data_IF_480894892129
#
_entry.id   IF_480894892129
#
_cell.length_a   1.000
_cell.length_b   1.000
_cell.length_c   1.000
_cell.angle_alpha   90.00
_cell.angle_beta   90.00
_cell.angle_gamma   90.00
#
_symmetry.space_group_name_H-M   'P 1'
#
loop_
_entity.id
_entity.type
_entity.pdbx_description
1 polymer ?
#
# COMPACT_ATOMS: atom_id res chain seq x y z
N UNK A 1 14.67 0.24 6.33
CA UNK A 1 13.53 -0.77 6.87
C UNK A 1 13.14 -0.29 4.84
N UNK A 2 12.15 -1.28 5.02
CA UNK A 2 11.12 -1.47 3.66
C UNK A 2 10.09 -0.50 3.57
N UNK A 3 9.90 0.30 2.52
CA UNK A 3 9.14 1.49 2.68
C UNK A 3 8.10 1.97 1.59
N UNK A 4 7.94 0.18 1.14
CA UNK A 4 7.10 0.36 0.12
C UNK A 4 5.38 0.64 0.40
N UNK A 5 4.68 1.07 1.78
CA UNK A 5 3.78 1.79 2.15
C UNK A 5 4.17 2.67 3.03
N UNK A 6 5.29 3.58 2.88
CA UNK A 6 5.54 4.04 3.73
C UNK A 6 4.65 5.75 4.05
N UNK A 7 4.54 5.82 2.62
CA UNK A 7 3.36 6.89 2.77
C UNK A 7 2.04 6.53 3.06
N UNK A 8 1.30 5.73 3.30
CA UNK A 8 0.69 5.08 3.76
C UNK A 8 0.43 5.29 4.99
N UNK A 9 1.32 5.21 5.90
CA UNK A 9 1.67 4.77 7.51
C UNK A 9 1.69 6.24 7.80
N UNK A 10 2.65 6.85 7.01
CA UNK A 10 3.10 8.76 7.57
C UNK A 10 1.14 9.47 7.83
N UNK A 11 0.61 9.20 6.54
CA UNK A 11 -1.06 9.48 6.37
C UNK A 11 -1.71 9.25 7.26
N UNK A 12 -1.62 7.82 7.77
CA UNK A 12 -2.25 7.58 8.46
C UNK A 12 -1.91 7.49 10.08
N UNK A 13 -0.89 7.81 10.52
CA UNK A 13 -0.39 8.16 11.85
C UNK A 13 -0.15 9.28 12.01
N UNK A 14 -0.42 10.53 11.22
CA UNK A 14 -0.03 11.65 11.23
C UNK A 14 1.28 12.32 11.66
N UNK A 15 2.42 11.20 11.84
CA UNK A 15 3.92 11.75 11.71
C UNK A 15 4.36 12.32 11.01
N UNK A 16 5.40 13.14 11.08
CA UNK A 16 6.30 13.68 9.95
C UNK A 16 7.51 12.24 9.64
N UNK A 17 7.63 12.47 8.45
CA UNK A 17 8.63 11.14 8.00
C UNK A 17 9.78 11.12 8.76
N UNK A 18 10.50 12.20 9.41
CA UNK A 18 11.34 12.14 10.66
C UNK A 18 11.03 11.56 11.71
N UNK A 19 9.93 11.47 12.20
CA UNK A 19 9.63 10.82 13.80
C UNK A 19 9.36 9.13 13.01
N UNK A 20 8.96 8.78 11.97
CA UNK A 20 8.68 7.46 11.54
C UNK A 20 10.07 7.01 11.00
N UNK A 21 11.16 7.61 10.92
CA UNK A 21 12.66 7.17 10.86
C UNK A 21 13.27 7.28 11.10
N UNK A 22 14.50 8.10 10.90
CA UNK A 22 15.57 8.35 11.45
C UNK A 22 16.17 8.99 13.26
N UNK A 23 14.22 9.43 13.78
CA UNK A 23 14.29 9.92 15.07
C UNK A 23 13.81 8.64 15.69
N UNK A 24 13.42 7.78 15.52
CA UNK A 24 12.53 6.41 15.81
C UNK A 24 14.79 5.46 15.95
N UNK A 25 15.60 5.99 15.01
CA UNK A 25 16.69 4.84 14.73
C UNK A 25 16.71 4.38 13.40
N UNK A 26 16.11 4.41 12.63
CA UNK A 26 16.03 3.85 10.95
C UNK A 26 17.57 4.39 10.23
N UNK A 27 18.61 3.78 9.94
CA UNK A 27 19.57 3.88 9.34
C UNK A 27 19.27 4.39 7.76
N UNK A 28 18.56 3.48 7.06
CA UNK A 28 18.32 3.45 5.71
C UNK A 28 16.90 3.03 5.37
N UNK A 29 15.94 3.96 4.52
CA UNK A 29 14.30 3.92 4.06
C UNK A 29 14.63 3.61 2.83
N UNK A 30 14.09 2.80 2.38
CA UNK A 30 13.73 2.26 0.51
C UNK A 30 12.57 2.71 0.39
N UNK A 31 12.42 4.08 0.09
CA UNK A 31 11.31 5.11 -0.18
C UNK A 31 10.29 4.73 -1.18
N UNK A 32 9.03 3.96 -1.43
CA UNK A 32 7.87 3.29 -2.03
C UNK A 32 7.69 4.74 -3.17
N UNK A 33 8.47 4.61 -4.22
CA UNK A 33 7.27 5.78 -5.26
C UNK A 33 6.04 4.87 -5.97
N UNK A 34 6.67 3.50 -6.64
CA UNK A 34 5.53 2.90 -7.60
C UNK A 34 4.34 2.56 -7.32
N UNK A 35 4.24 2.07 -5.87
CA UNK A 35 3.26 1.87 -5.11
C UNK A 35 2.06 3.42 -5.15
N UNK A 36 2.35 4.21 -5.15
CA UNK A 36 2.13 5.36 -5.00
C UNK A 36 2.00 6.69 -5.93
N UNK A 37 2.01 5.90 -7.28
CA UNK A 37 1.38 6.98 -8.56
C UNK A 37 2.61 7.05 -9.46
N UNK A 38 3.87 6.12 -9.12
CA UNK A 38 4.87 6.37 -10.02
C UNK A 38 4.92 5.40 -11.04
N UNK A 39 5.64 5.56 -12.03
CA UNK A 39 5.52 4.19 -13.16
C UNK A 39 6.65 3.35 -12.98
N UNK A 40 7.78 4.03 -12.55
CA UNK A 40 9.20 2.44 -12.16
C UNK A 40 10.22 3.96 -10.84
N UNK A 41 10.40 3.36 -10.27
CA UNK A 41 11.65 3.72 -9.39
C UNK A 41 11.03 4.00 -7.80
N UNK A 42 12.33 4.29 -6.93
CA UNK A 42 12.21 3.81 -5.49
C UNK A 42 13.81 5.08 -4.94
N UNK A 43 13.12 5.49 -3.67
CA UNK A 43 14.22 5.77 -3.63
C UNK A 43 14.89 6.02 -2.38
N UNK A 44 16.71 5.68 -1.95
CA UNK A 44 17.19 4.63 -1.40
C UNK A 44 17.47 6.17 0.11
N UNK A 45 17.26 6.25 1.16
CA UNK A 45 17.49 7.26 1.97
C UNK A 45 18.70 7.27 2.88
N UNK A 46 19.65 7.31 3.01
CA UNK A 46 20.95 6.89 4.04
C UNK A 46 20.49 8.15 4.94
N UNK A 47 20.39 7.70 6.32
CA UNK A 47 19.77 8.84 7.44
C UNK A 47 22.07 8.58 7.96
N UNK A 48 21.98 7.51 7.89
CA UNK A 48 23.27 6.46 8.78
C UNK A 48 24.52 6.97 7.64
N UNK A 49 25.46 8.35 7.38
CA UNK A 49 25.89 8.07 6.17
C UNK A 49 27.01 7.56 5.72
N UNK A 50 27.47 6.62 7.12
CA UNK A 50 28.57 6.12 6.78
C UNK A 50 28.44 4.50 6.07
N UNK A 51 26.87 4.16 6.07
CA UNK A 51 26.52 3.14 5.57
C UNK A 51 26.36 3.65 3.56
N UNK A 52 26.34 4.59 3.38
CA UNK A 52 26.02 4.99 2.25
C UNK A 52 27.11 5.33 1.14
N UNK A 53 28.68 4.48 1.85
CA UNK A 53 29.82 4.41 1.37
C UNK A 53 30.41 3.89 -0.42
N UNK A 54 30.16 4.13 -1.26
CA UNK A 54 30.10 3.34 -2.37
C UNK A 54 28.75 2.64 -3.49
N UNK A 55 27.99 3.12 -2.26
CA UNK A 55 26.38 2.61 -3.00
C UNK A 55 26.09 3.18 -3.99
N UNK A 56 26.68 4.23 -4.81
CA UNK A 56 26.73 3.93 -6.41
C UNK A 56 27.29 3.06 -6.84
N UNK A 57 28.12 3.06 -6.71
CA UNK A 57 28.94 1.96 -7.35
C UNK A 57 28.05 0.70 -7.39
N UNK A 58 27.53 0.39 -6.20
CA UNK A 58 26.86 -0.68 -5.65
C UNK A 58 25.62 -0.67 -6.66
N UNK A 59 25.25 0.56 -6.78
CA UNK A 59 23.95 0.21 -7.86
C UNK A 59 24.23 -0.01 -8.83
N UNK A 60 25.40 0.52 -9.53
CA UNK A 60 26.45 0.41 -10.72
C UNK A 60 26.71 -1.02 -11.09
N UNK A 61 27.04 -1.38 -10.32
CA UNK A 61 27.60 -2.95 -10.55
C UNK A 61 26.05 -3.97 -10.48
N UNK A 62 25.38 -3.63 -9.97
CA UNK A 62 24.08 -4.24 -9.92
C UNK A 62 22.73 -3.99 -11.12
N UNK A 63 23.51 -3.14 -12.14
CA UNK A 63 22.69 -2.59 -12.60
C UNK A 63 21.11 -1.88 -12.36
N UNK A 64 21.37 -1.55 -11.75
CA UNK A 64 20.62 -0.49 -10.92
C UNK A 64 20.86 1.32 -11.55
N UNK A 65 21.52 1.32 -12.13
CA UNK A 65 21.97 2.77 -12.25
C UNK A 65 21.24 3.31 -13.61
N UNK A 66 20.14 3.89 -13.46
CA UNK A 66 19.44 4.22 -14.65
C UNK A 66 20.22 5.11 -15.38
N UNK A 67 20.88 5.40 -17.01
CA UNK A 67 21.17 6.09 -17.78
C UNK A 67 20.53 7.58 -17.75
N UNK A 68 18.89 7.24 -18.17
CA UNK A 68 18.32 8.63 -18.20
C UNK A 68 17.64 8.80 -16.98
N UNK A 69 18.16 8.95 -15.86
CA UNK A 69 17.76 8.86 -13.99
C UNK A 69 16.81 10.14 -14.14
N UNK A 70 16.74 11.04 -14.75
CA UNK A 70 14.88 12.43 -15.05
C UNK A 70 14.70 11.73 -15.03
N UNK A 71 13.93 10.22 -15.89
CA UNK A 71 12.47 9.99 -15.78
C UNK A 71 12.29 9.32 -14.01
N UNK A 72 13.42 8.41 -13.00
CA UNK A 72 13.41 8.10 -11.94
C UNK A 72 12.77 9.38 -10.59
N UNK A 73 13.93 10.46 -11.30
CA UNK A 73 14.04 11.37 -10.41
C UNK A 73 12.50 12.73 -10.54
N UNK A 74 12.30 12.96 -11.72
CA UNK A 74 11.36 14.03 -11.74
C UNK A 74 9.87 13.62 -11.31
N UNK A 75 9.22 12.57 -11.14
CA UNK A 75 8.29 12.24 -10.87
C UNK A 75 8.59 12.14 -9.32
N UNK A 76 9.56 12.42 -8.29
CA UNK A 76 9.52 12.83 -7.25
C UNK A 76 9.35 14.06 -6.89
N UNK A 77 9.71 15.41 -7.99
CA UNK A 77 9.56 16.48 -7.36
C UNK A 77 8.18 16.82 -7.87
N UNK A 78 6.77 16.09 -8.68
CA UNK A 78 5.83 16.33 -8.42
C UNK A 78 4.96 15.45 -7.22
N UNK A 79 5.53 14.76 -6.88
CA UNK A 79 4.96 13.72 -5.67
C UNK A 79 5.37 14.68 -4.76
N UNK A 80 6.24 15.39 -4.54
CA UNK A 80 7.08 15.50 -2.79
C UNK A 80 6.56 17.16 -2.95
N UNK A 81 6.48 18.34 -4.12
CA UNK A 81 6.21 19.78 -3.93
C UNK A 81 5.23 20.07 -3.33
N UNK A 82 4.04 19.36 -3.92
CA UNK A 82 2.19 19.30 -3.76
C UNK A 82 1.45 18.69 -2.75
N UNK A 83 2.63 17.28 -1.52
CA UNK A 83 1.90 16.68 -1.33
C UNK A 83 0.87 15.79 -2.15
N UNK A 84 1.49 15.37 -3.29
CA UNK A 84 0.57 14.66 -3.83
C UNK A 84 0.85 12.77 -3.57
N UNK A 85 1.94 12.69 -3.02
CA UNK A 85 2.24 11.56 -2.29
C UNK A 85 1.64 11.13 -0.79
N UNK A 86 0.82 11.93 0.11
CA UNK A 86 0.33 12.18 1.40
C UNK A 86 -1.38 12.12 0.72
N UNK A 87 -1.64 12.73 -0.68
CA UNK A 87 -3.37 13.00 -0.64
C UNK A 87 -3.25 11.25 -1.47
N UNK A 88 -2.61 10.82 -2.01
CA UNK A 88 -2.46 9.51 -2.70
C UNK A 88 -2.58 8.56 -1.71
N UNK A 89 -2.00 8.64 -0.40
CA UNK A 89 -2.01 7.67 0.25
C UNK A 89 -2.97 7.79 1.48
N UNK A 90 -3.78 8.68 1.32
CA UNK A 90 -4.73 9.31 2.29
C UNK A 90 -6.31 8.64 1.62
N UNK A 91 -5.97 8.63 0.09
CA UNK A 91 -7.40 8.35 -0.76
C UNK A 91 -7.03 6.39 -0.38
N UNK A 92 -6.00 5.98 -0.78
CA UNK A 92 -5.81 4.67 -0.70
C UNK A 92 -6.81 4.29 0.58
N UNK A 93 -5.70 4.65 1.97
CA UNK A 93 -6.04 4.76 3.31
C UNK A 93 -7.64 5.07 3.19
N UNK A 94 -8.39 5.39 2.69
CA UNK A 94 -9.82 5.99 3.17
C UNK A 94 -10.66 4.79 2.61
N UNK A 95 -10.28 4.33 1.13
CA UNK A 95 -10.81 3.33 0.42
C UNK A 95 -10.81 2.05 1.19
N UNK A 96 -10.06 1.57 1.62
CA UNK A 96 -9.63 0.81 2.62
C UNK A 96 -10.11 0.46 3.89
N UNK A 97 -10.52 1.70 4.82
CA UNK A 97 -11.45 2.17 5.71
C UNK A 97 -12.62 1.66 5.95
N UNK A 98 -12.64 2.30 4.37
CA UNK A 98 -14.49 2.45 4.00
C UNK A 98 -14.92 1.03 3.68
N UNK A 99 -14.30 0.21 2.86
CA UNK A 99 -14.18 -1.39 2.63
C UNK A 99 -14.56 -1.77 3.97
N UNK A 100 -13.20 -1.86 4.94
CA UNK A 100 -13.88 -2.32 6.07
C UNK A 100 -15.25 -2.15 6.80
N UNK A 101 -15.58 -0.88 7.09
CA UNK A 101 -16.86 -0.27 7.68
C UNK A 101 -17.79 -1.19 7.00
N UNK A 102 -17.94 -1.05 5.74
CA UNK A 102 -19.11 -1.85 4.80
C UNK A 102 -19.60 -3.29 5.29
N UNK A 103 -18.37 -3.99 5.84
CA UNK A 103 -18.32 -5.45 5.67
C UNK A 103 -18.33 -5.72 7.30
N UNK A 104 -18.56 -4.77 8.32
CA UNK A 104 -18.19 -5.13 9.80
C UNK A 104 -19.44 -5.82 10.42
N UNK A 105 -20.27 -5.19 9.73
CA UNK A 105 -21.86 -5.87 10.62
C UNK A 105 -21.74 -7.08 9.50
N UNK A 106 -21.33 -7.95 8.44
CA UNK A 106 -21.82 -8.88 8.69
C UNK A 106 -21.61 -10.09 9.09
N UNK A 107 -21.96 -10.80 9.54
CA UNK A 107 -22.12 -12.32 9.79
C UNK A 107 -21.27 -13.05 9.01
N UNK A 108 -19.98 -13.47 9.33
CA UNK A 108 -18.98 -14.59 9.33
C UNK A 108 -17.73 -14.10 8.87
N UNK A 109 -17.76 -12.77 8.45
CA UNK A 109 -16.85 -11.60 7.88
C UNK A 109 -15.91 -10.91 9.44
N UNK A 110 -14.88 -11.58 9.41
CA UNK A 110 -14.25 -11.10 10.07
C UNK A 110 -12.64 -10.55 10.38
N UNK A 111 -12.44 -9.18 10.19
CA UNK A 111 -11.37 -8.03 10.17
C UNK A 111 -10.15 -8.81 10.92
N UNK A 112 -8.91 -9.67 9.80
CA UNK A 112 -7.97 -10.25 10.56
C UNK A 112 -7.22 -9.28 11.73
N UNK A 113 -6.92 -7.90 10.82
CA UNK A 113 -5.70 -7.25 11.42
C UNK A 113 -6.46 -5.18 11.00
N UNK A 114 -6.11 -4.86 12.49
CA UNK A 114 -6.50 -3.26 12.10
C UNK A 114 -6.21 -2.66 10.66
N UNK A 115 -7.34 -1.46 9.77
CA UNK A 115 -6.74 -0.91 8.71
C UNK A 115 -5.84 0.01 9.11
N UNK A 116 -4.67 0.34 9.15
CA UNK A 116 -3.91 0.72 8.97
C UNK A 116 -2.88 1.58 8.56
N UNK A 117 -3.23 1.22 6.86
CA UNK A 117 -2.85 1.33 5.63
C UNK A 117 -3.73 1.21 4.43
N UNK A 118 -3.75 1.05 3.59
CA UNK A 118 -4.34 0.61 2.17
C UNK A 118 -4.97 -0.94 2.08
N UNK A 119 -4.87 -1.43 3.05
CA UNK A 119 -5.01 -3.24 3.02
C UNK A 119 -5.90 -3.57 3.87
N UNK A 120 -7.13 -4.31 3.15
CA UNK A 120 -7.90 -5.48 3.94
C UNK A 120 -7.81 -6.41 3.88
N UNK A 121 -7.82 -7.10 5.12
CA UNK A 121 -7.74 -8.97 5.33
C UNK A 121 -8.56 -9.22 6.18
N UNK A 122 -9.61 -9.94 5.47
CA UNK A 122 -10.90 -10.49 5.90
C UNK A 122 -10.73 -12.01 6.02
N UNK A 123 -11.43 -12.44 6.98
CA UNK A 123 -11.86 -13.76 6.98
C UNK A 123 -13.15 -13.99 6.25
N UNK A 124 -12.71 -14.40 5.16
CA UNK A 124 -14.16 -15.26 4.24
C UNK A 124 -14.44 -16.88 4.88
N UNK A 125 -15.47 -17.65 4.07
CA UNK A 125 -15.39 -18.50 3.80
C UNK A 125 -14.98 -18.87 2.50
N UNK A 126 -14.76 -20.22 2.31
CA UNK A 126 -14.12 -20.80 0.75
C UNK A 126 -15.17 -20.60 -0.46
N UNK A 127 -16.52 -20.71 0.25
CA UNK A 127 -17.58 -20.75 -1.19
C UNK A 127 -17.71 -19.26 -1.32
N UNK A 128 -17.57 -18.17 -0.39
CA UNK A 128 -17.69 -16.99 -0.41
C UNK A 128 -16.83 -16.62 -1.12
N UNK A 129 -15.53 -16.43 -0.94
CA UNK A 129 -14.18 -16.61 -1.89
C UNK A 129 -14.29 -16.62 -3.50
N UNK A 130 -15.00 -18.18 -4.05
CA UNK A 130 -15.17 -18.64 -4.80
C UNK A 130 -16.44 -17.64 -5.75
N UNK A 131 -17.58 -17.20 -5.06
CA UNK A 131 -18.46 -16.79 -5.79
C UNK A 131 -17.85 -15.33 -6.07
N UNK A 132 -16.84 -14.49 -4.90
CA UNK A 132 -16.10 -13.18 -5.71
C UNK A 132 -15.51 -13.37 -6.22
N UNK A 133 -14.50 -14.44 -6.85
CA UNK A 133 -13.87 -14.82 -7.81
C UNK A 133 -14.69 -14.68 -9.39
N UNK A 134 -15.33 -15.69 -8.99
CA UNK A 134 -16.60 -15.70 -9.94
C UNK A 134 -17.55 -14.57 -10.76
N UNK A 135 -17.78 -13.37 -9.49
CA UNK A 135 -18.37 -11.99 -10.28
C UNK A 135 -17.06 -11.70 -10.93
N UNK A 136 -15.73 -12.07 -10.90
CA UNK A 136 -14.69 -11.09 -11.65
C UNK A 136 -13.56 -10.20 -10.47
N UNK A 137 -14.48 -10.84 -9.18
CA UNK A 137 -12.94 -9.94 -8.35
C UNK A 137 -11.81 -10.73 -8.64
N UNK A 138 -10.73 -9.89 -8.06
CA UNK A 138 -9.39 -10.24 -8.33
C UNK A 138 -8.78 -10.03 -6.79
N UNK A 139 -8.49 -10.26 -5.79
CA UNK A 139 -7.51 -10.34 -5.26
C UNK A 139 -6.85 -11.50 -4.53
N UNK A 140 -5.85 -11.46 -3.54
CA UNK A 140 -4.98 -12.24 -3.10
C UNK A 140 -5.86 -13.52 -2.01
N UNK A 141 -5.78 -14.90 -2.38
CA UNK A 141 -5.88 -15.27 -0.99
C UNK A 141 -4.46 -16.08 -0.26
N UNK A 142 -4.31 -15.80 0.84
CA UNK A 142 -3.20 -16.53 1.33
C UNK A 142 -2.82 -17.69 1.58
N UNK A 143 -1.59 -18.01 1.28
CA UNK A 143 -1.48 -19.76 1.67
C UNK A 143 -2.31 -20.61 2.66
N UNK A 144 -2.77 -20.28 3.63
CA UNK A 144 -4.18 -20.60 4.52
C UNK A 144 -5.19 -20.20 4.33
N UNK A 145 -6.20 -21.42 4.58
CA UNK A 145 -7.94 -21.55 4.45
C UNK A 145 -8.28 -20.17 4.95
N UNK A 146 -9.25 -19.39 4.02
CA UNK A 146 -10.01 -18.45 4.37
C UNK A 146 -9.60 -16.97 4.02
N UNK A 147 -8.43 -16.89 4.27
CA UNK A 147 -7.62 -15.11 4.34
C UNK A 147 -7.91 -14.53 2.92
N UNK A 148 -8.79 -13.43 2.88
CA UNK A 148 -8.72 -12.35 1.61
C UNK A 148 -8.33 -11.73 1.82
N UNK A 149 -6.93 -10.78 0.85
CA UNK A 149 -6.50 -9.82 1.05
C UNK A 149 -7.28 -8.55 -0.04
N UNK A 150 -7.58 -7.70 0.24
CA UNK A 150 -8.12 -6.70 -0.81
C UNK A 150 -7.16 -5.63 -0.63
N UNK A 151 -6.70 -4.80 -1.51
CA UNK A 151 -5.69 -3.64 -1.63
C UNK A 151 -6.22 -2.65 -2.35
N UNK A 152 -6.37 -1.16 -1.78
CA UNK A 152 -6.53 -0.07 -2.57
C UNK A 152 -4.96 0.63 -3.09
N UNK A 153 -5.54 1.48 -4.18
CA UNK A 153 -4.48 1.94 -4.31
C UNK A 153 -4.64 3.60 -4.86
N UNK A 154 -3.99 4.78 -4.70
CA UNK A 154 -4.08 6.03 -5.26
C UNK A 154 -5.44 6.68 -6.07
N UNK A 155 -5.81 5.26 -6.97
CA UNK A 155 -6.91 5.58 -7.75
C UNK A 155 -7.98 4.90 -8.06
N UNK A 156 -8.06 4.02 -6.42
CA UNK A 156 -9.62 2.75 -6.37
C UNK A 156 -10.62 3.66 -5.91
N UNK A 157 -11.58 3.82 -6.98
CA UNK A 157 -12.76 4.43 -7.29
C UNK A 157 -13.61 3.77 -6.01
N UNK A 158 -13.88 4.69 -5.48
CA UNK A 158 -14.97 4.44 -3.54
C UNK A 158 -16.48 4.05 -4.31
N UNK A 159 -16.81 3.63 -5.36
CA UNK A 159 -17.84 3.16 -6.13
C UNK A 159 -17.54 1.65 -6.57
N UNK A 160 -16.50 1.52 -7.00
CA UNK A 160 -15.73 -0.24 -6.90
C UNK A 160 -15.80 -0.51 -5.47
N UNK A 161 -15.25 0.16 -4.41
CA UNK A 161 -15.21 -0.43 -2.91
C UNK A 161 -16.83 -1.05 -2.66
N UNK A 162 -17.92 0.16 -2.86
CA UNK A 162 -18.85 -0.06 -2.83
C UNK A 162 -19.47 -1.37 -2.89
N UNK A 163 -19.44 -1.36 -4.20
CA UNK A 163 -20.09 -2.54 -5.11
C UNK A 163 -19.55 -3.75 -4.52
N UNK A 164 -18.05 -3.82 -4.35
CA UNK A 164 -17.11 -5.02 -3.22
C UNK A 164 -17.72 -5.45 -2.21
N UNK A 165 -18.09 -4.37 -1.45
CA UNK A 165 -18.68 -4.92 0.00
C UNK A 165 -20.20 -5.05 -0.30
N UNK A 166 -21.24 -4.71 -1.31
CA UNK A 166 -22.05 -5.28 -1.61
C UNK A 166 -22.04 -6.71 -2.06
N UNK A 167 -21.49 -7.18 -2.62
CA UNK A 167 -21.72 -8.37 -3.46
C UNK A 167 -20.54 -9.37 -2.11
N UNK A 168 -19.87 -8.96 -1.21
CA UNK A 168 -19.36 -9.84 -0.08
C UNK A 168 -20.56 -9.77 0.85
N UNK A 169 -21.52 -8.88 1.08
CA UNK A 169 -22.48 -9.18 1.88
C UNK A 169 -23.50 -9.75 1.38
N UNK A 170 -23.89 -9.99 -0.15
CA UNK A 170 -24.63 -11.11 -0.66
C UNK A 170 -24.30 -12.30 -0.87
N UNK A 171 -22.70 -12.64 -0.85
CA UNK A 171 -22.47 -13.79 -1.01
C UNK A 171 -22.10 -14.47 0.59
N UNK A 172 -22.05 -14.20 1.53
CA UNK A 172 -21.90 -14.44 3.05
C UNK A 172 -23.58 -14.90 3.33
N UNK A 173 -24.59 -14.12 2.85
CA UNK A 173 -26.26 -14.55 3.30
C UNK A 173 -26.60 -15.69 2.60
N UNK A 174 -26.11 -16.14 1.39
CA UNK A 174 -26.22 -17.09 0.67
C UNK A 174 -25.51 -18.28 1.25
#
# INVERSE_FOLDING_TARGET
MDGARFSNACAFLGCTPAELTWKAGVDVLCFGGTKNGMAVGEAILFFNHKLAEDFDYRCKQAGQLASKMRFLSAPWVGLLENDAWLKHARHANHCAQLLAQLVADIPGVELMFPVQANGVFLQLSEPAIAALTAKGWRFYTFIGKGGARFMCSWDTEEDRVRELAADIRTVMSA
#
